data_IF_783811617275
#
_entry.id   IF_783811617275
#
_cell.length_a   1.000
_cell.length_b   1.000
_cell.length_c   1.000
_cell.angle_alpha   90.00
_cell.angle_beta   90.00
_cell.angle_gamma   90.00
#
_symmetry.space_group_name_H-M   'P 1'
#
loop_
_entity.id
_entity.type
_entity.pdbx_description
1 polymer ?
#
# COMPACT_ATOMS: atom_id res chain seq x y z
N UNK A 1 19.70 -18.01 11.84
CA UNK A 1 19.97 -18.21 10.09
C UNK A 1 20.59 -19.91 9.28
N UNK A 2 22.01 -19.85 10.16
CA UNK A 2 22.67 -20.95 9.43
C UNK A 2 22.06 -22.02 10.23
N UNK A 3 21.41 -22.08 11.14
CA UNK A 3 21.00 -23.48 11.26
C UNK A 3 19.73 -24.13 10.72
N UNK A 4 19.43 -23.47 10.27
CA UNK A 4 18.44 -23.83 8.95
C UNK A 4 18.62 -23.99 7.81
N UNK A 5 19.57 -23.53 7.33
CA UNK A 5 20.28 -23.57 6.08
C UNK A 5 21.36 -25.15 6.40
N UNK A 6 21.57 -25.78 7.04
CA UNK A 6 22.76 -26.77 7.45
C UNK A 6 21.80 -27.82 7.40
N UNK A 7 20.13 -28.01 8.08
CA UNK A 7 19.01 -29.03 7.96
C UNK A 7 18.52 -29.46 6.41
N UNK A 8 17.92 -28.49 5.80
CA UNK A 8 18.02 -28.24 4.38
C UNK A 8 18.80 -28.83 3.32
N UNK A 9 20.30 -28.36 3.72
CA UNK A 9 21.37 -29.29 3.16
C UNK A 9 21.41 -30.61 3.19
N UNK A 10 21.10 -31.03 4.31
CA UNK A 10 21.04 -32.85 5.02
C UNK A 10 19.97 -33.01 3.99
N UNK A 11 18.59 -32.65 4.26
CA UNK A 11 17.86 -33.22 3.85
C UNK A 11 18.06 -33.07 2.59
N UNK A 12 18.42 -32.39 1.54
CA UNK A 12 18.46 -32.40 -0.15
C UNK A 12 19.93 -33.58 -0.28
N UNK A 13 20.42 -33.87 0.69
CA UNK A 13 21.08 -35.19 0.71
C UNK A 13 20.29 -36.08 0.28
N UNK A 14 19.74 -36.66 1.51
CA UNK A 14 19.17 -37.61 1.50
C UNK A 14 18.14 -37.93 0.25
N UNK A 15 17.37 -36.64 -0.10
CA UNK A 15 16.66 -37.06 -1.39
C UNK A 15 17.84 -37.19 -2.74
N UNK A 16 18.59 -36.69 -2.63
CA UNK A 16 19.72 -36.65 -3.91
C UNK A 16 19.93 -38.49 -3.86
N UNK A 17 20.37 -39.35 -2.75
CA UNK A 17 20.74 -40.65 -1.99
C UNK A 17 19.34 -41.31 -2.43
N UNK A 18 18.26 -41.04 -2.55
CA UNK A 18 17.07 -41.94 -2.63
C UNK A 18 17.11 -41.94 -4.26
N UNK A 19 17.22 -40.95 -5.08
CA UNK A 19 16.86 -40.76 -6.10
C UNK A 19 17.73 -41.40 -7.31
N UNK A 20 19.33 -41.63 -6.77
CA UNK A 20 20.08 -42.00 -7.34
C UNK A 20 20.26 -43.52 -7.43
N UNK A 21 20.19 -43.83 -5.74
CA UNK A 21 19.79 -45.34 -5.26
C UNK A 21 18.48 -45.91 -6.22
N UNK A 22 17.67 -45.28 -6.50
CA UNK A 22 16.86 -45.50 -7.30
C UNK A 22 17.00 -45.83 -9.02
N UNK A 23 17.44 -44.96 -9.01
CA UNK A 23 17.88 -44.95 -10.68
C UNK A 23 19.11 -46.08 -10.94
N UNK A 24 20.37 -45.96 -10.13
CA UNK A 24 21.17 -47.39 -10.48
C UNK A 24 20.31 -48.75 -10.64
N UNK A 25 19.17 -49.06 -9.20
CA UNK A 25 18.68 -49.88 -9.13
C UNK A 25 17.97 -50.90 -10.53
N UNK A 26 17.45 -49.43 -11.27
CA UNK A 26 16.64 -50.12 -12.60
C UNK A 26 17.37 -49.68 -13.60
N UNK A 27 18.96 -49.27 -13.50
CA UNK A 27 19.64 -48.80 -14.92
C UNK A 27 20.89 -49.13 -14.78
N UNK A 28 22.15 -50.00 -15.71
CA UNK A 28 23.08 -50.01 -15.63
C UNK A 28 23.78 -48.80 -16.29
N UNK A 29 24.52 -48.30 -15.40
CA UNK A 29 25.72 -47.19 -15.43
C UNK A 29 27.33 -47.78 -15.68
N UNK A 30 28.08 -46.88 -16.20
CA UNK A 30 29.30 -47.18 -15.88
C UNK A 30 29.74 -46.30 -14.73
N UNK A 31 30.77 -47.26 -14.44
CA UNK A 31 31.91 -46.64 -13.00
C UNK A 31 32.12 -45.08 -13.36
N UNK A 32 32.95 -45.04 -14.31
CA UNK A 32 33.04 -43.27 -14.47
C UNK A 32 32.27 -42.41 -14.53
N UNK A 33 30.50 -42.92 -14.84
CA UNK A 33 29.78 -41.69 -14.69
C UNK A 33 28.62 -41.38 -13.74
N UNK A 34 29.10 -42.69 -12.94
CA UNK A 34 28.30 -42.64 -11.41
C UNK A 34 28.47 -41.00 -10.89
N UNK A 35 30.18 -40.86 -10.53
CA UNK A 35 30.31 -39.27 -10.04
C UNK A 35 29.44 -38.35 -10.24
N UNK A 36 29.12 -38.37 -11.88
CA UNK A 36 28.58 -37.10 -12.61
C UNK A 36 27.59 -37.13 -12.31
N UNK A 37 26.61 -38.24 -12.15
CA UNK A 37 25.30 -38.32 -11.98
C UNK A 37 24.76 -37.91 -10.59
N UNK A 38 25.96 -38.25 -9.42
CA UNK A 38 25.32 -37.59 -8.28
C UNK A 38 25.57 -35.91 -8.32
N UNK A 39 26.74 -35.50 -8.86
CA UNK A 39 26.49 -33.97 -8.65
C UNK A 39 25.29 -33.34 -9.61
N UNK A 40 24.81 -33.81 -10.96
CA UNK A 40 24.07 -33.29 -11.57
C UNK A 40 22.64 -33.67 -10.53
N UNK A 41 22.63 -33.96 -9.84
CA UNK A 41 20.98 -34.72 -9.09
C UNK A 41 21.36 -34.16 -7.99
N UNK A 42 22.08 -34.04 -6.89
CA UNK A 42 22.52 -32.48 -5.96
C UNK A 42 22.53 -31.32 -6.43
N UNK A 43 23.16 -30.99 -7.20
CA UNK A 43 23.12 -29.59 -8.10
C UNK A 43 21.50 -29.65 -8.15
N UNK A 44 20.87 -30.15 -8.94
CA UNK A 44 19.48 -29.70 -9.42
C UNK A 44 18.64 -29.41 -8.37
N UNK A 45 18.71 -30.37 -7.24
CA UNK A 45 17.94 -30.22 -5.90
C UNK A 45 18.00 -28.92 -5.19
N UNK A 46 19.53 -28.70 -4.80
CA UNK A 46 20.16 -27.59 -4.23
C UNK A 46 19.54 -25.76 -4.90
N UNK A 47 19.42 -26.00 -6.45
CA UNK A 47 19.20 -25.58 -7.71
C UNK A 47 17.74 -25.06 -7.74
N UNK A 48 16.95 -26.17 -7.44
CA UNK A 48 15.51 -25.88 -7.28
C UNK A 48 15.25 -25.32 -5.73
N UNK A 49 15.42 -25.80 -4.69
CA UNK A 49 15.49 -25.07 -3.22
C UNK A 49 15.86 -23.79 -3.44
N UNK A 50 17.36 -23.52 -4.34
CA UNK A 50 17.68 -21.72 -3.81
C UNK A 50 16.67 -20.58 -5.31
N UNK A 51 15.92 -21.57 -5.87
CA UNK A 51 14.65 -21.21 -6.72
C UNK A 51 13.76 -20.98 -6.05
N UNK A 52 13.19 -21.68 -5.27
CA UNK A 52 12.45 -21.56 -4.28
C UNK A 52 12.14 -20.59 -2.90
N UNK A 53 13.89 -20.53 -2.91
CA UNK A 53 14.42 -19.49 -1.90
C UNK A 53 14.56 -17.99 -2.20
N UNK A 54 14.81 -18.10 -3.67
CA UNK A 54 15.56 -16.84 -4.38
C UNK A 54 15.23 -16.13 -5.48
N UNK A 55 13.89 -16.55 -6.36
CA UNK A 55 13.01 -15.81 -7.22
C UNK A 55 11.86 -14.99 -6.76
N UNK A 56 11.97 -14.63 -5.79
CA UNK A 56 11.46 -13.45 -5.42
C UNK A 56 12.36 -12.52 -5.54
N UNK A 57 12.29 -11.21 -6.11
CA UNK A 57 13.18 -10.08 -5.76
C UNK A 57 13.20 -9.67 -4.79
N UNK A 58 14.13 -9.51 -4.48
CA UNK A 58 14.32 -8.47 -2.80
C UNK A 58 13.15 -7.70 -2.56
N UNK A 59 12.81 -7.68 -1.58
CA UNK A 59 11.59 -6.61 -1.39
C UNK A 59 12.59 -5.38 -1.15
N UNK A 60 13.19 -4.98 -2.84
CA UNK A 60 13.21 -3.54 -2.68
C UNK A 60 12.34 -3.18 -2.65
N UNK A 61 12.31 -2.21 -1.86
CA UNK A 61 11.10 -0.84 -1.77
C UNK A 61 11.14 -0.46 -3.10
N UNK A 62 10.33 -0.46 -3.41
CA UNK A 62 10.22 0.17 -5.14
C UNK A 62 10.74 1.33 -5.25
N UNK A 63 11.16 1.53 -6.14
CA UNK A 63 12.67 2.16 -7.15
C UNK A 63 11.59 3.71 -7.44
N UNK A 64 11.59 4.85 -6.73
CA UNK A 64 11.10 5.86 -7.25
C UNK A 64 10.60 5.89 -8.84
N UNK A 65 11.37 5.07 -9.94
CA UNK A 65 10.66 5.43 -10.99
C UNK A 65 9.91 4.23 -11.18
N UNK A 66 9.78 3.10 -10.66
CA UNK A 66 8.30 2.18 -10.69
C UNK A 66 7.25 2.94 -9.91
N UNK A 67 6.93 3.99 -9.05
CA UNK A 67 6.27 4.23 -7.84
C UNK A 67 5.80 5.47 -8.90
N UNK A 68 6.50 6.37 -9.83
CA UNK A 68 6.45 7.10 -10.71
C UNK A 68 5.40 6.23 -11.89
N UNK A 69 5.92 5.54 -12.47
CA UNK A 69 5.19 4.75 -13.37
C UNK A 69 3.71 3.91 -13.42
N UNK A 70 3.90 4.02 -11.94
CA UNK A 70 2.61 2.84 -11.56
C UNK A 70 1.19 4.37 -11.38
N UNK A 71 1.60 5.98 -11.52
CA UNK A 71 0.99 6.79 -11.51
C UNK A 71 0.38 7.36 -12.92
N UNK A 72 -0.68 7.10 -14.07
CA UNK A 72 -0.50 7.42 -14.71
C UNK A 72 -1.66 8.11 -15.00
N UNK A 73 -2.21 9.25 -16.08
CA UNK A 73 -3.00 10.62 -15.83
C UNK A 73 -4.04 10.01 -15.66
N UNK A 74 -4.70 9.06 -16.31
CA UNK A 74 -6.13 7.82 -16.49
C UNK A 74 -6.47 7.18 -15.39
N UNK A 75 -5.34 6.80 -15.12
CA UNK A 75 -5.45 5.11 -14.24
C UNK A 75 -4.04 4.84 -13.32
N UNK A 76 -4.35 4.79 -12.48
CA UNK A 76 -3.35 3.83 -11.18
C UNK A 76 -3.00 2.48 -11.81
N UNK A 77 -1.92 2.18 -12.06
CA UNK A 77 -1.66 0.64 -11.36
C UNK A 77 -1.36 0.20 -10.04
N UNK A 78 -2.02 -1.10 -9.72
CA UNK A 78 -1.80 -1.55 -8.73
C UNK A 78 -0.81 -2.60 -8.43
N UNK A 79 -0.01 -2.49 -7.40
CA UNK A 79 1.32 -3.41 -7.20
C UNK A 79 0.54 -4.36 -6.51
N UNK A 80 -0.84 -5.11 -6.25
CA UNK A 80 -1.04 -6.07 -5.53
C UNK A 80 -1.24 -7.31 -7.14
N UNK A 81 -1.50 -6.88 -8.39
CA UNK A 81 -1.84 -7.49 -9.40
C UNK A 81 -1.24 -6.81 -10.77
N UNK A 82 -0.99 -5.86 -10.53
CA UNK A 82 -0.25 -4.89 -11.75
C UNK A 82 -1.23 -4.60 -12.78
N UNK A 83 -2.77 -4.46 -12.52
CA UNK A 83 -3.82 -3.98 -13.58
C UNK A 83 -3.94 -2.17 -13.62
N UNK A 84 -5.01 -1.85 -14.32
CA UNK A 84 -4.81 -0.14 -14.07
C UNK A 84 -6.11 -0.08 -13.91
N UNK A 85 -6.20 0.73 -12.65
CA UNK A 85 -7.37 1.24 -12.48
C UNK A 85 -7.61 3.00 -11.91
N UNK A 86 -8.95 3.27 -12.63
CA UNK A 86 -9.43 4.79 -12.01
C UNK A 86 -8.69 4.83 -10.59
N UNK A 87 -9.78 4.04 -9.53
CA UNK A 87 -9.74 4.02 -8.50
C UNK A 87 -9.17 3.03 -7.37
N UNK A 88 -8.06 3.24 -6.95
CA UNK A 88 -7.32 1.86 -6.01
C UNK A 88 -8.21 1.91 -4.97
N UNK A 89 -8.72 2.76 -4.41
CA UNK A 89 -10.01 2.50 -2.95
C UNK A 89 -10.54 1.34 -2.98
N UNK A 90 -11.07 1.14 -3.62
CA UNK A 90 -12.48 0.08 -4.13
C UNK A 90 -11.50 -1.19 -4.32
N UNK A 91 -10.34 -1.06 -4.98
CA UNK A 91 -9.57 -2.37 -4.97
C UNK A 91 -8.87 -3.20 -3.69
N UNK A 92 -8.78 -2.32 -3.53
CA UNK A 92 -7.78 -2.34 -1.76
C UNK A 92 -9.12 -2.96 -1.09
N UNK A 93 -10.51 -2.28 -0.68
CA UNK A 93 -11.37 -2.81 0.59
C UNK A 93 -11.68 -4.27 -0.38
N UNK A 94 -11.76 -4.67 -1.53
CA UNK A 94 -12.25 -5.55 -1.98
C UNK A 94 -11.09 -6.96 -1.25
N UNK A 95 -10.32 -6.09 -1.07
CA UNK A 95 -9.23 -7.25 -0.38
C UNK A 95 -8.80 -7.22 0.97
N UNK A 96 -9.63 -6.45 1.54
CA UNK A 96 -9.86 -6.46 3.11
C UNK A 96 -8.83 -5.00 3.50
N UNK A 97 -7.56 -4.83 2.45
CA UNK A 97 -6.74 -3.79 2.80
C UNK A 97 -6.84 -2.22 2.38
N UNK A 98 -6.11 -1.60 3.79
CA UNK A 98 -6.78 -0.14 4.18
C UNK A 98 -5.40 0.64 3.28
N UNK A 99 -5.64 1.45 2.42
CA UNK A 99 -5.25 2.67 2.23
C UNK A 99 -3.34 2.80 2.44
N UNK A 100 -3.45 3.04 3.82
CA UNK A 100 -2.08 3.15 4.64
C UNK A 100 -1.76 1.50 4.88
N UNK A 101 -2.54 0.57 4.87
CA UNK A 101 -1.45 -1.03 4.91
C UNK A 101 -1.05 -1.19 3.64
N UNK A 102 -1.69 -0.74 2.90
CA UNK A 102 -0.91 -0.75 0.95
C UNK A 102 0.35 -0.11 1.20
N UNK A 103 0.35 1.37 2.03
CA UNK A 103 1.07 1.99 1.87
C UNK A 103 2.74 1.82 2.82
N UNK A 104 2.45 1.03 3.64
CA UNK A 104 3.45 0.32 4.54
C UNK A 104 3.95 -0.99 4.07
N UNK A 105 2.96 -1.92 3.17
CA UNK A 105 2.84 -2.56 2.90
C UNK A 105 4.43 -2.98 1.48
N UNK A 106 4.38 -1.78 0.33
CA UNK A 106 5.12 -1.67 -0.35
C UNK A 106 5.75 -0.66 -0.74
N UNK A 107 5.82 -0.15 0.90
CA UNK A 107 6.69 1.25 0.93
C UNK A 107 6.42 2.38 0.31
N UNK A 108 5.48 2.75 0.02
CA UNK A 108 4.61 4.15 -0.86
C UNK A 108 4.95 5.42 -0.06
N UNK A 109 5.01 6.30 -0.59
CA UNK A 109 5.32 7.90 -0.29
C UNK A 109 3.74 7.89 0.57
N UNK A 110 3.98 8.32 1.76
CA UNK A 110 2.39 8.88 2.09
C UNK A 110 1.87 9.94 1.04
N UNK A 111 2.24 10.87 0.38
CA UNK A 111 1.72 11.57 -0.83
C UNK A 111 1.57 10.87 -1.58
N UNK A 112 1.05 9.15 -2.22
CA UNK A 112 0.83 8.69 -3.15
C UNK A 112 -0.67 8.49 -3.27
N UNK A 113 -1.02 9.34 -4.49
CA UNK A 113 -2.83 9.56 -4.73
C UNK A 113 -3.43 7.90 -4.66
N UNK A 114 -4.65 7.76 -4.46
CA UNK A 114 -5.02 6.58 -4.42
C UNK A 114 -6.32 6.62 -5.64
N UNK A 115 -6.08 7.74 -6.61
CA UNK A 115 -7.18 7.85 -7.47
C UNK A 115 -6.32 8.55 -8.55
N UNK A 116 -6.93 8.49 -10.05
CA UNK A 116 -6.71 9.17 -11.18
C UNK A 116 -6.50 10.56 -11.07
N UNK A 117 -5.64 11.00 -11.20
CA UNK A 117 -5.61 12.40 -11.39
C UNK A 117 -6.91 13.19 -12.15
N UNK A 118 -6.78 12.56 -13.37
CA UNK A 118 -8.04 12.87 -14.58
C UNK A 118 -9.38 12.74 -13.71
N UNK A 119 -9.38 11.68 -12.80
CA UNK A 119 -11.07 11.12 -12.06
C UNK A 119 -11.00 11.93 -11.16
N UNK A 120 -10.09 12.42 -10.37
CA UNK A 120 -9.84 13.91 -9.34
C UNK A 120 -10.34 15.06 -9.52
N UNK A 121 -9.68 14.81 -11.25
CA UNK A 121 -9.97 16.94 -11.76
C UNK A 121 -11.39 16.67 -12.30
N UNK A 122 -11.83 15.62 -12.79
CA UNK A 122 -13.53 15.37 -13.36
C UNK A 122 -14.51 15.81 -12.54
N UNK A 123 -14.44 15.28 -11.17
CA UNK A 123 -15.50 14.88 -9.85
C UNK A 123 -14.78 16.25 -9.34
N UNK A 124 -13.84 17.14 -9.63
CA UNK A 124 -13.76 18.38 -8.62
C UNK A 124 -14.71 19.67 -9.56
N UNK A 125 -14.63 19.65 -11.17
CA UNK A 125 -15.19 20.31 -11.61
C UNK A 125 -16.83 20.48 -11.89
N UNK A 126 -17.59 19.08 -11.44
CA UNK A 126 -18.52 18.73 -11.37
C UNK A 126 -18.93 18.79 -10.00
N UNK A 127 -18.30 18.98 -9.11
CA UNK A 127 -18.49 19.17 -7.25
C UNK A 127 -18.21 21.06 -7.48
N UNK A 128 -17.69 21.67 -8.41
CA UNK A 128 -17.64 23.34 -8.56
C UNK A 128 -18.71 23.77 -9.31
N UNK A 129 -19.26 22.48 -10.46
CA UNK A 129 -20.36 23.00 -10.95
C UNK A 129 -21.49 23.13 -10.53
N UNK A 130 -21.63 22.29 -9.23
CA UNK A 130 -22.97 21.39 -8.43
C UNK A 130 -22.49 22.48 -6.88
N UNK A 131 -21.88 23.48 -7.07
CA UNK A 131 -21.83 24.44 -6.23
C UNK A 131 -21.07 24.21 -4.75
N UNK A 132 -20.84 22.35 -4.58
CA UNK A 132 -19.31 22.37 -3.91
C UNK A 132 -18.82 22.93 -3.21
N UNK A 133 -18.41 23.75 -2.30
CA UNK A 133 -17.02 24.52 -1.95
C UNK A 133 -17.14 26.12 -2.10
N UNK A 134 -18.53 26.14 -2.59
CA UNK A 134 -18.08 28.24 -2.07
C UNK A 134 -18.62 28.99 -1.08
N UNK A 135 -19.24 27.99 -0.33
CA UNK A 135 -19.68 28.30 1.09
C UNK A 135 -18.63 29.12 2.16
N UNK A 136 -17.35 28.61 1.51
CA UNK A 136 -16.12 29.17 2.22
C UNK A 136 -15.70 30.53 1.60
N UNK A 137 -15.68 30.61 0.66
CA UNK A 137 -15.49 31.68 -0.06
C UNK A 137 -16.86 32.94 0.75
N UNK A 138 -17.85 32.47 0.53
CA UNK A 138 -18.73 33.50 0.92
C UNK A 138 -18.41 33.86 2.82
N UNK A 139 -18.16 32.82 3.84
CA UNK A 139 -17.82 33.06 4.74
C UNK A 139 -16.58 33.96 4.79
N UNK A 140 -15.57 33.85 3.94
CA UNK A 140 -14.28 34.58 3.62
C UNK A 140 -14.65 35.92 3.10
N UNK A 141 -15.71 36.36 2.34
CA UNK A 141 -15.72 37.45 1.79
C UNK A 141 -16.79 38.40 2.84
N UNK A 142 -17.26 37.51 3.50
CA UNK A 142 -18.64 38.52 4.55
C UNK A 142 -17.02 38.59 6.11
N UNK A 143 -16.25 37.78 6.73
CA UNK A 143 -14.99 38.55 7.10
C UNK A 143 -14.13 40.05 6.88
N UNK A 144 -13.61 40.02 5.32
CA UNK A 144 -12.73 40.32 4.64
C UNK A 144 -13.90 42.04 4.40
N UNK A 145 -15.06 42.00 4.48
CA UNK A 145 -15.83 42.75 4.32
C UNK A 145 -16.44 43.63 5.68
N UNK A 146 -16.13 42.90 6.54
CA UNK A 146 -16.22 43.80 8.18
C UNK A 146 -15.03 43.94 8.50
N UNK A 147 -13.68 43.59 7.83
CA UNK A 147 -12.47 44.50 8.40
C UNK A 147 -11.75 45.78 7.56
N UNK A 148 -13.19 46.29 6.68
CA UNK A 148 -12.77 47.72 5.93
C UNK A 148 -13.32 48.81 5.86
N UNK A 149 -14.34 49.18 7.41
CA UNK A 149 -14.30 50.28 8.14
C UNK A 149 -13.79 50.84 9.07
N UNK A 150 -13.22 51.98 9.75
CA UNK A 150 -12.03 52.40 10.46
C UNK A 150 -12.35 52.50 11.46
N UNK A 151 -11.90 51.73 12.76
CA UNK A 151 -12.24 51.97 14.06
C UNK A 151 -12.35 53.78 14.45
N UNK A 152 -13.07 54.06 15.55
CA UNK A 152 -12.42 54.92 16.53
C UNK A 152 -12.37 54.56 18.12
N UNK A 153 -11.43 54.37 18.52
CA UNK A 153 -10.92 54.68 19.78
C UNK A 153 -11.89 54.46 21.17
N UNK A 154 -11.60 53.46 21.92
CA UNK A 154 -12.31 53.01 22.93
C UNK A 154 -11.24 53.92 24.34
N UNK A 155 -11.30 54.66 25.79
CA UNK A 155 -11.92 53.57 26.50
C UNK A 155 -12.85 54.88 27.42
N UNK A 156 -13.19 54.35 29.02
CA UNK A 156 -13.29 52.79 29.21
C UNK A 156 -14.07 52.24 30.43
N UNK A 157 -13.71 51.26 30.37
CA UNK A 157 -13.93 50.10 31.56
C UNK A 157 -15.05 50.08 32.68
N UNK A 158 -15.94 49.24 32.82
CA UNK A 158 -17.02 48.89 33.88
C UNK A 158 -17.58 46.90 33.92
N UNK A 159 -16.83 46.69 34.69
CA UNK A 159 -17.46 45.58 35.49
C UNK A 159 -18.15 44.58 34.58
N UNK A 160 -16.90 42.88 34.87
CA UNK A 160 -17.42 41.70 35.54
C UNK A 160 -19.02 41.32 35.35
N UNK A 161 -19.28 39.79 34.89
CA UNK A 161 -20.09 38.63 35.24
C UNK A 161 -19.75 37.54 34.17
N UNK A 162 -19.25 36.51 35.54
CA UNK A 162 -19.21 35.21 35.24
C UNK A 162 -19.74 34.12 34.00
N UNK A 163 -19.02 33.10 33.58
CA UNK A 163 -19.49 32.08 32.89
C UNK A 163 -20.04 31.27 33.77
N UNK A 164 -21.05 30.08 33.51
CA UNK A 164 -20.60 28.63 33.56
C UNK A 164 -20.99 27.62 31.86
N UNK A 165 -20.10 27.21 31.48
CA UNK A 165 -20.79 25.33 31.52
C UNK A 165 -22.04 25.31 30.03
N UNK A 166 -21.24 24.58 29.18
CA UNK A 166 -21.58 23.22 28.60
C UNK A 166 -22.48 22.65 28.83
N UNK A 167 -23.37 22.28 27.84
CA UNK A 167 -24.79 21.62 28.23
C UNK A 167 -25.15 20.44 26.78
N UNK A 168 -25.15 19.96 26.47
CA UNK A 168 -25.86 18.79 25.44
C UNK A 168 -26.91 18.23 25.44
N UNK A 169 -27.39 19.27 23.87
CA UNK A 169 -29.28 19.39 23.80
C UNK A 169 -29.04 17.86 22.80
N UNK A 170 -29.36 16.64 23.44
CA UNK A 170 -30.01 15.55 22.87
C UNK A 170 -31.59 15.58 22.55
N UNK A 171 -31.93 15.26 21.42
CA UNK A 171 -33.04 14.92 20.90
C UNK A 171 -34.23 14.80 21.36
N UNK A 172 -35.48 15.45 20.66
CA UNK A 172 -36.53 15.08 20.97
C UNK A 172 -36.98 14.70 19.80
N UNK A 173 -37.82 13.56 20.63
CA UNK A 173 -38.66 13.00 19.54
C UNK A 173 -39.91 13.12 20.43
N UNK A 174 -41.30 13.42 19.17
CA UNK A 174 -42.86 12.75 19.90
C UNK A 174 -43.92 14.05 18.82
N UNK A 175 -44.37 13.34 17.93
CA UNK A 175 -45.69 13.61 17.28
C UNK A 175 -46.10 12.15 16.95
N UNK A 176 -46.80 11.13 17.20
CA UNK A 176 -48.25 10.89 17.40
C UNK A 176 -48.92 10.35 15.81
#
# INVERSE_FOLDING_TARGET
MDEVMDEQHSDHIGLAVEIVAAYVANNSIPPGDLQGLITSVHGALVGLSRRADGDAPAVEKLTPAQIRKSITNDNLISFEDGKPYKTLRRHLTLRGLTPEAYREKWGLPRDYPMTAPSYSAQRSELARALGLGQQRRKSRGVVAAVEAEPEPALPPEELAAEKPARGRRRKAEAAE
#
